data_IF_733237535926
#
_entry.id   IF_733237535926
#
_cell.length_a   1.000
_cell.length_b   1.000
_cell.length_c   1.000
_cell.angle_alpha   90.00
_cell.angle_beta   90.00
_cell.angle_gamma   90.00
#
_symmetry.space_group_name_H-M   'P 1'
#
loop_
_entity.id
_entity.type
_entity.pdbx_description
1 polymer ?
#
# COMPACT_ATOMS: atom_id res chain seq x y z
N UNK A 1 -19.83 35.45 13.90
CA UNK A 1 -20.46 33.98 12.75
C UNK A 1 -18.77 32.91 12.84
N UNK A 2 -19.36 31.65 13.57
CA UNK A 2 -18.51 30.73 13.62
C UNK A 2 -18.71 29.50 13.80
N UNK A 3 -18.09 29.33 12.25
CA UNK A 3 -17.95 27.85 11.96
C UNK A 3 -17.95 26.96 12.60
N UNK A 4 -19.27 25.74 12.86
CA UNK A 4 -19.43 25.10 13.15
C UNK A 4 -18.95 23.92 13.51
N UNK A 5 -17.82 23.40 14.89
CA UNK A 5 -16.85 22.22 15.17
C UNK A 5 -17.47 21.25 14.45
N UNK A 6 -19.39 20.67 14.14
CA UNK A 6 -19.57 19.53 13.65
C UNK A 6 -18.50 19.11 12.07
N UNK A 7 -18.09 20.26 11.49
CA UNK A 7 -16.71 19.89 10.31
C UNK A 7 -15.40 19.37 10.38
N UNK A 8 -15.28 19.50 11.91
CA UNK A 8 -13.93 18.91 12.11
C UNK A 8 -13.92 17.23 12.41
N UNK A 9 -15.13 16.88 13.33
CA UNK A 9 -15.27 15.73 13.01
C UNK A 9 -15.78 14.29 12.19
N UNK A 10 -16.10 15.19 10.94
CA UNK A 10 -16.35 15.07 9.46
C UNK A 10 -14.78 14.56 8.62
N UNK A 11 -14.24 15.08 8.78
CA UNK A 11 -12.50 15.55 8.64
C UNK A 11 -11.70 13.96 9.31
N UNK A 12 -11.82 14.46 10.28
CA UNK A 12 -11.16 12.80 10.63
C UNK A 12 -11.65 11.29 10.90
N UNK A 13 -13.40 10.97 9.95
CA UNK A 13 -13.95 10.69 9.69
C UNK A 13 -14.07 9.97 8.24
N UNK A 14 -12.78 10.60 6.97
CA UNK A 14 -12.55 10.05 5.61
C UNK A 14 -11.76 8.91 5.88
N UNK A 15 -13.12 7.69 6.09
CA UNK A 15 -12.66 6.53 5.55
C UNK A 15 -11.91 6.51 3.88
N UNK A 16 -10.36 6.60 4.55
CA UNK A 16 -9.52 6.22 3.26
C UNK A 16 -9.76 4.84 3.12
N UNK A 17 -11.08 4.56 2.84
CA UNK A 17 -11.28 3.06 1.49
C UNK A 17 -10.70 4.45 0.66
N UNK A 18 -9.66 3.65 -0.05
CA UNK A 18 -10.04 4.39 -1.48
C UNK A 18 -10.96 4.27 -2.03
N UNK A 19 -11.72 4.64 -3.13
CA UNK A 19 -12.92 4.36 -3.61
C UNK A 19 -12.47 2.81 -4.28
N UNK A 20 -13.81 1.77 -4.53
CA UNK A 20 -13.53 0.56 -4.60
C UNK A 20 -12.43 0.56 -6.25
N UNK A 21 -12.69 0.75 -7.16
CA UNK A 21 -12.24 1.49 -7.57
C UNK A 21 -10.98 1.50 -8.35
N UNK A 22 -10.12 2.29 -7.39
CA UNK A 22 -8.85 2.98 -7.13
C UNK A 22 -8.00 1.35 -6.58
N UNK A 23 -8.82 1.27 -5.21
CA UNK A 23 -8.77 -0.40 -4.59
C UNK A 23 -8.12 -1.40 -5.53
N UNK A 24 -9.32 -1.68 -6.52
CA UNK A 24 -9.39 -2.57 -7.44
C UNK A 24 -8.09 -2.36 -8.74
N UNK A 25 -7.89 -0.91 -8.88
CA UNK A 25 -6.56 -0.28 -10.21
C UNK A 25 -5.10 -1.17 -9.15
N UNK A 26 -5.02 -0.76 -7.61
CA UNK A 26 -3.90 -0.84 -7.47
C UNK A 26 -3.06 -2.63 -7.35
N UNK A 27 -4.69 -3.20 -6.93
CA UNK A 27 -4.26 -4.68 -6.89
C UNK A 27 -3.85 -5.24 -8.32
N UNK A 28 -4.97 -4.89 -9.66
CA UNK A 28 -4.55 -5.18 -11.24
C UNK A 28 -3.31 -4.75 -11.00
N UNK A 29 -2.75 -3.23 -11.17
CA UNK A 29 -1.28 -2.45 -11.80
C UNK A 29 -0.46 -3.54 -10.35
N UNK A 30 -0.23 -3.98 -9.50
CA UNK A 30 0.74 -5.13 -8.88
C UNK A 30 0.36 -6.62 -9.53
N UNK A 31 -0.47 -7.48 -9.58
CA UNK A 31 -0.59 -8.39 -9.96
C UNK A 31 -0.01 -8.19 -11.40
N UNK A 32 0.00 -7.02 -12.42
CA UNK A 32 0.24 -6.54 -13.72
C UNK A 32 2.16 -6.86 -13.77
N UNK A 33 2.22 -6.30 -13.14
CA UNK A 33 3.78 -5.75 -12.59
C UNK A 33 4.47 -7.11 -12.21
N UNK A 34 4.22 -8.13 -11.08
CA UNK A 34 4.88 -9.21 -10.65
C UNK A 34 4.64 -10.27 -11.76
N UNK A 35 3.74 -10.25 -13.30
CA UNK A 35 3.74 -10.73 -14.17
C UNK A 35 4.81 -10.54 -15.20
N UNK A 36 5.13 -9.02 -15.21
CA UNK A 36 5.95 -8.34 -16.20
C UNK A 36 7.40 -8.51 -15.78
N UNK A 37 7.47 -8.69 -14.35
CA UNK A 37 8.81 -8.85 -13.80
C UNK A 37 9.04 -10.65 -13.90
N UNK A 38 8.12 -11.23 -14.12
CA UNK A 38 9.15 -12.90 -14.60
C UNK A 38 9.31 -12.97 -16.41
N UNK A 39 9.03 -12.13 -16.64
CA UNK A 39 9.58 -11.98 -18.54
C UNK A 39 11.29 -11.31 -18.54
N UNK A 40 11.40 -10.75 -17.30
CA UNK A 40 13.00 -9.93 -17.11
C UNK A 40 14.23 -11.30 -17.43
N UNK A 41 14.94 -10.63 -18.07
CA UNK A 41 15.52 -11.89 -19.15
C UNK A 41 17.23 -11.41 -18.56
N UNK A 42 17.23 -10.19 -17.71
CA UNK A 42 18.53 -9.72 -16.86
C UNK A 42 18.74 -11.04 -15.78
N UNK A 43 19.57 -11.17 -15.43
CA UNK A 43 19.66 -12.02 -14.33
C UNK A 43 19.92 -11.31 -13.23
N UNK A 44 20.87 -10.29 -12.64
CA UNK A 44 20.58 -9.35 -12.33
C UNK A 44 19.59 -8.73 -11.20
N UNK A 45 18.27 -8.30 -12.61
CA UNK A 45 17.33 -7.70 -12.41
C UNK A 45 16.33 -8.65 -11.77
N UNK A 46 16.42 -9.99 -12.25
CA UNK A 46 15.66 -10.95 -11.93
C UNK A 46 15.83 -11.52 -10.50
N UNK A 47 17.08 -11.65 -10.14
CA UNK A 47 17.48 -11.20 -8.78
C UNK A 47 17.25 -10.73 -7.41
N UNK A 48 17.08 -9.70 -7.96
CA UNK A 48 16.38 -8.30 -7.44
C UNK A 48 14.92 -8.52 -7.30
N UNK A 49 14.37 -8.88 -8.38
CA UNK A 49 12.86 -9.18 -7.85
C UNK A 49 12.64 -10.05 -6.99
N UNK A 50 13.64 -11.71 -7.00
CA UNK A 50 13.08 -12.43 -6.13
C UNK A 50 13.82 -11.86 -4.61
N UNK A 51 14.59 -11.34 -4.37
CA UNK A 51 15.22 -10.42 -2.95
C UNK A 51 13.73 -9.42 -2.40
N UNK A 52 13.34 -8.57 -3.26
CA UNK A 52 12.30 -7.63 -3.23
C UNK A 52 10.97 -8.34 -2.63
N UNK A 53 10.70 -9.69 -3.52
CA UNK A 53 9.16 -10.29 -3.24
C UNK A 53 9.55 -11.07 -1.77
N UNK A 54 10.95 -12.47 -1.59
CA UNK A 54 11.25 -12.47 -0.30
C UNK A 54 10.73 -11.44 1.16
N UNK A 55 11.75 -10.53 0.80
CA UNK A 55 11.08 -9.46 1.59
C UNK A 55 9.66 -8.46 1.93
N UNK A 56 9.09 -8.56 1.09
CA UNK A 56 7.81 -8.21 1.08
C UNK A 56 7.08 -9.31 1.56
N UNK A 57 7.35 -10.38 1.45
CA UNK A 57 7.00 -11.57 2.49
C UNK A 57 6.88 -11.56 3.41
N UNK A 58 8.07 -11.97 3.65
CA UNK A 58 8.61 -12.04 5.13
C UNK A 58 7.98 -10.55 6.15
N UNK A 59 7.89 -9.43 5.60
CA UNK A 59 7.63 -8.44 6.24
C UNK A 59 5.50 -8.66 6.60
N UNK A 60 4.84 -9.21 5.29
CA UNK A 60 3.91 -9.56 5.74
C UNK A 60 2.98 -10.66 6.50
N UNK A 61 4.07 -11.78 6.84
CA UNK A 61 4.09 -12.69 7.80
C UNK A 61 4.30 -12.07 9.48
N UNK A 62 5.34 -11.18 9.16
CA UNK A 62 5.83 -10.71 10.41
C UNK A 62 4.49 -9.68 10.98
N UNK A 63 4.22 -8.81 10.15
CA UNK A 63 2.93 -8.08 10.44
C UNK A 63 1.72 -8.80 10.75
N UNK A 64 1.18 -9.87 10.27
CA UNK A 64 -0.01 -10.48 10.65
C UNK A 64 0.98 -11.33 12.13
N UNK A 65 1.64 -12.13 11.97
CA UNK A 65 2.30 -12.18 13.51
C UNK A 65 2.25 -11.60 14.63
N UNK A 66 3.05 -10.51 14.64
CA UNK A 66 2.40 -9.44 15.48
C UNK A 66 0.77 -8.66 15.76
N UNK A 67 0.41 -9.22 14.66
CA UNK A 67 -1.25 -8.61 14.67
C UNK A 67 -2.14 -9.55 15.57
N UNK A 68 -1.91 -11.15 14.95
CA UNK A 68 -2.34 -11.79 15.96
C UNK A 68 -2.43 -12.05 17.26
N UNK A 69 -0.40 -12.31 17.92
CA UNK A 69 -0.21 -12.13 18.98
C UNK A 69 0.07 -11.07 19.65
N UNK A 70 -0.55 -9.44 19.55
CA UNK A 70 -0.77 -8.42 20.08
C UNK A 70 -2.33 -7.81 20.20
N UNK A 71 -3.35 -8.57 19.23
CA UNK A 71 -4.63 -8.09 18.88
C UNK A 71 -5.31 -7.57 20.25
N UNK A 72 -5.49 -8.53 21.28
CA UNK A 72 -6.03 -8.30 22.19
C UNK A 72 -5.67 -7.09 23.00
N UNK A 73 -4.32 -6.91 23.40
CA UNK A 73 -3.64 -5.71 24.28
C UNK A 73 -3.71 -4.73 23.49
N UNK A 74 -3.62 -4.73 21.85
CA UNK A 74 -3.64 -3.29 21.19
C UNK A 74 -5.15 -3.13 21.08
N UNK A 75 -6.25 -4.08 21.16
CA UNK A 75 -7.53 -3.46 21.40
C UNK A 75 -7.99 -2.88 22.82
N UNK A 76 -7.62 -3.79 23.89
CA UNK A 76 -7.73 -2.95 25.19
C UNK A 76 -7.17 -1.66 25.27
N UNK A 77 -6.11 -1.12 24.93
CA UNK A 77 -5.12 0.31 24.85
C UNK A 77 -5.63 1.12 24.23
N UNK A 78 -6.23 0.53 22.92
CA UNK A 78 -7.30 1.51 22.13
C UNK A 78 -8.41 1.99 22.45
N UNK A 79 -9.04 1.26 23.62
CA UNK A 79 -10.34 1.25 24.30
C UNK A 79 -10.16 2.23 25.39
N UNK A 80 -9.22 1.98 26.26
CA UNK A 80 -8.34 2.93 27.17
C UNK A 80 -8.40 4.36 26.71
N UNK A 81 -7.96 4.29 25.66
CA UNK A 81 -8.12 5.74 24.82
C UNK A 81 -8.91 6.25 24.61
N UNK A 82 -9.81 5.67 23.62
CA UNK A 82 -11.47 5.99 23.55
C UNK A 82 -12.37 6.68 24.58
N UNK A 83 -11.81 5.86 26.06
CA UNK A 83 -12.29 6.36 27.23
C UNK A 83 -11.87 7.56 27.65
N UNK A 84 -9.94 7.84 27.68
CA UNK A 84 -9.90 9.01 27.96
C UNK A 84 -10.11 10.12 27.03
N UNK A 85 -10.17 10.11 25.64
CA UNK A 85 -10.51 10.73 24.75
C UNK A 85 -12.22 11.17 24.91
N UNK A 86 -13.09 10.35 25.34
CA UNK A 86 -14.28 10.67 26.00
C UNK A 86 -14.63 11.60 27.01
N UNK A 87 -13.40 10.89 28.01
CA UNK A 87 -13.77 11.56 29.42
C UNK A 87 -12.79 13.12 29.37
N UNK A 88 -11.96 13.33 28.45
CA UNK A 88 -11.23 14.60 28.18
C UNK A 88 -12.31 15.65 28.18
N UNK A 89 -12.56 16.38 29.53
CA UNK A 89 -13.48 17.48 29.44
C UNK A 89 -13.21 18.64 28.27
N UNK A 90 -14.14 18.54 27.09
CA UNK A 90 -14.13 19.49 26.10
C UNK A 90 -14.44 20.43 26.92
N UNK A 91 -14.10 22.08 26.91
CA UNK A 91 -14.44 23.18 27.42
C UNK A 91 -16.50 23.67 27.10
N UNK A 92 -16.80 22.61 26.26
CA UNK A 92 -18.19 23.29 25.23
C UNK A 92 -18.71 22.65 26.45
N UNK A 93 -19.31 23.36 27.69
CA UNK A 93 -20.59 22.66 28.50
C UNK A 93 -22.05 22.33 27.73
N UNK A 94 -22.51 21.06 27.56
CA UNK A 94 -23.17 20.71 27.21
C UNK A 94 -24.61 20.66 28.31
N UNK A 95 -25.52 21.04 28.53
CA UNK A 95 -26.38 21.17 30.10
C UNK A 95 -26.54 19.53 29.56
N UNK A 96 -27.02 19.06 31.01
CA UNK A 96 -27.16 17.43 31.51
C UNK A 96 -28.31 16.76 30.82
N UNK A 97 -29.64 17.90 30.43
CA UNK A 97 -30.56 17.53 29.74
C UNK A 97 -30.59 17.14 27.98
N UNK A 98 -29.29 17.92 27.73
CA UNK A 98 -29.23 17.78 26.37
C UNK A 98 -28.37 16.50 25.44
N UNK A 99 -28.22 15.88 25.89
CA UNK A 99 -27.08 14.46 25.26
C UNK A 99 -27.48 13.16 26.61
N UNK A 100 -28.25 11.87 25.51
CA UNK A 100 -27.98 10.87 26.29
C UNK A 100 -26.38 10.85 26.09
N UNK A 101 -26.22 10.15 27.43
CA UNK A 101 -24.82 9.24 27.80
C UNK A 101 -24.17 8.63 26.53
N UNK A 102 -23.40 8.85 25.74
CA UNK A 102 -22.69 7.95 24.94
C UNK A 102 -21.95 7.48 24.73
N UNK A 103 -21.36 6.77 25.99
CA UNK A 103 -20.85 5.87 26.57
C UNK A 103 -21.39 4.85 26.91
N UNK A 104 -21.26 4.04 25.75
CA UNK A 104 -21.73 2.74 25.67
C UNK A 104 -20.74 1.41 25.25
N UNK A 105 -20.46 0.94 26.77
CA UNK A 105 -19.12 -0.19 26.46
C UNK A 105 -18.67 -1.02 25.33
N UNK A 106 -19.90 -1.28 24.50
CA UNK A 106 -19.78 -2.19 23.82
C UNK A 106 -20.00 -1.66 22.03
N UNK A 107 -20.37 -0.04 22.18
CA UNK A 107 -19.95 0.71 21.24
C UNK A 107 -18.48 0.61 21.29
N UNK A 108 -18.03 1.41 21.80
CA UNK A 108 -16.57 1.79 22.09
C UNK A 108 -15.58 0.19 21.89
N UNK A 109 -16.01 -0.88 22.60
CA UNK A 109 -15.18 -2.21 22.10
C UNK A 109 -15.46 -2.18 20.49
N UNK A 110 -16.21 -1.99 19.78
CA UNK A 110 -16.46 -2.36 18.63
C UNK A 110 -15.42 -1.52 17.75
N UNK A 111 -15.84 -0.16 17.77
CA UNK A 111 -14.81 1.05 17.48
C UNK A 111 -13.35 0.73 17.29
N UNK A 112 -13.37 0.02 18.67
CA UNK A 112 -11.60 0.34 19.29
C UNK A 112 -10.94 -1.35 18.22
N UNK A 113 -11.87 -2.18 18.17
CA UNK A 113 -11.59 -3.45 17.49
C UNK A 113 -11.63 -3.26 15.78
N UNK A 114 -12.65 -2.28 15.04
CA UNK A 114 -12.33 -1.87 13.65
C UNK A 114 -11.30 -0.82 13.72
N UNK A 115 -10.74 -0.16 14.37
CA UNK A 115 -9.55 0.89 14.65
C UNK A 115 -8.57 0.03 14.52
N UNK A 116 -8.36 -0.96 14.85
CA UNK A 116 -6.97 -1.74 15.05
C UNK A 116 -7.28 -2.72 13.66
N UNK A 117 -8.34 -3.60 13.71
CA UNK A 117 -8.27 -3.83 11.84
C UNK A 117 -7.70 -2.80 10.81
N UNK A 118 -8.15 -1.69 10.70
CA UNK A 118 -7.83 -0.62 9.89
C UNK A 118 -6.53 -0.02 9.93
N UNK A 119 -5.46 -0.11 11.14
CA UNK A 119 -4.75 0.04 11.45
C UNK A 119 -3.78 -1.41 11.14
N UNK A 120 -3.98 -2.58 10.93
CA UNK A 120 -3.43 -3.34 10.27
C UNK A 120 -3.32 -3.24 9.06
N UNK A 121 -4.18 -2.93 8.30
CA UNK A 121 -4.82 -2.88 6.91
C UNK A 121 -4.05 -2.05 6.29
N UNK A 122 -4.05 -1.20 6.90
CA UNK A 122 -2.79 0.20 6.37
C UNK A 122 -1.59 -0.74 6.55
N UNK A 123 -0.80 -1.18 7.34
CA UNK A 123 0.46 -1.32 7.71
C UNK A 123 0.81 -2.48 5.82
N UNK A 124 -0.35 -3.00 6.27
CA UNK A 124 -0.37 -4.31 4.97
C UNK A 124 -0.50 -3.76 3.74
N UNK A 125 -1.04 -1.92 3.14
CA UNK A 125 -1.50 -1.45 2.28
C UNK A 125 0.34 -0.70 1.89
N UNK A 126 0.95 -0.35 2.93
CA UNK A 126 2.10 0.43 2.54
C UNK A 126 3.18 -1.03 2.22
N UNK A 127 3.07 -1.92 2.82
CA UNK A 127 3.98 -2.96 2.29
C UNK A 127 3.95 -3.40 0.80
N UNK A 128 2.80 -3.56 0.12
CA UNK A 128 2.11 -3.66 -1.15
C UNK A 128 2.57 -2.49 -1.86
N UNK A 129 2.40 -1.24 -1.30
CA UNK A 129 2.97 -0.36 -2.33
C UNK A 129 4.25 -0.02 -2.61
N UNK A 130 5.26 -0.23 -1.32
CA UNK A 130 6.44 -0.77 -1.30
C UNK A 130 7.05 -1.65 -2.61
N UNK A 131 6.25 -2.30 -2.52
CA UNK A 131 6.03 -3.92 -3.16
C UNK A 131 6.28 -3.18 -4.92
N UNK A 132 4.82 -2.83 -5.69
CA UNK A 132 4.21 -2.08 -6.14
C UNK A 132 5.36 -0.76 -7.05
N UNK A 133 5.95 -0.06 -6.29
CA UNK A 133 6.77 1.14 -6.48
C UNK A 133 8.21 0.74 -6.90
N UNK A 134 8.82 -0.88 -5.80
CA UNK A 134 9.95 -1.26 -6.68
C UNK A 134 10.07 -2.39 -7.96
N UNK A 135 8.70 -3.08 -7.99
CA UNK A 135 8.42 -3.65 -9.09
C UNK A 135 8.67 -2.82 -9.78
N UNK A 136 7.93 -1.93 -9.99
CA UNK A 136 8.39 -0.54 -11.38
C UNK A 136 9.05 -0.21 -11.63
N UNK A 137 9.50 -0.09 -10.90
CA UNK A 137 11.59 0.56 -11.08
C UNK A 137 12.43 -0.46 -11.87
N UNK A 138 11.90 -1.93 -11.13
CA UNK A 138 12.74 -2.97 -11.77
C UNK A 138 11.76 -3.32 -13.16
N UNK A 139 11.33 -3.64 -13.38
CA UNK A 139 10.36 -3.52 -15.03
C UNK A 139 11.03 -2.49 -16.12
N UNK A 140 10.32 -1.15 -15.49
CA UNK A 140 10.65 0.06 -16.28
C UNK A 140 12.47 -0.18 -16.98
N UNK A 141 13.46 -0.01 -16.03
CA UNK A 141 14.98 -0.16 -15.98
C UNK A 141 14.90 -2.00 -17.12
N UNK A 142 14.26 -2.43 -16.91
CA UNK A 142 14.28 -4.39 -17.99
C UNK A 142 13.86 -3.75 -19.25
N UNK A 143 12.46 -3.01 -19.71
CA UNK A 143 12.38 -2.49 -21.02
C UNK A 143 12.91 -1.83 -21.62
N UNK A 144 13.72 -0.59 -20.93
CA UNK A 144 14.37 0.32 -21.53
C UNK A 144 15.66 -0.74 -22.09
N UNK A 145 16.33 -1.52 -20.78
CA UNK A 145 17.69 -1.99 -21.41
C UNK A 145 17.40 -3.16 -22.53
N UNK A 146 15.94 -3.47 -22.72
CA UNK A 146 16.06 -4.62 -23.84
C UNK A 146 15.46 -4.27 -25.29
N UNK A 147 14.89 -2.48 -25.04
CA UNK A 147 15.05 -1.95 -26.17
C UNK A 147 16.33 -1.12 -27.03
N UNK A 148 17.19 -0.86 -26.02
CA UNK A 148 18.61 -1.00 -26.45
C UNK A 148 19.19 -1.80 -27.14
N UNK A 149 18.88 -2.72 -26.42
CA UNK A 149 19.64 -4.49 -26.97
C UNK A 149 19.16 -4.99 -28.43
N UNK A 150 17.95 -4.36 -28.45
CA UNK A 150 16.74 -4.59 -29.89
C UNK A 150 17.79 -3.90 -30.80
N UNK A 151 17.82 -2.71 -30.73
CA UNK A 151 18.30 -1.34 -31.72
C UNK A 151 19.63 -2.19 -32.03
N UNK A 152 20.35 -2.22 -30.53
CA UNK A 152 22.36 -1.89 -30.39
C UNK A 152 22.05 -3.80 -32.13
N UNK A 153 21.44 -4.94 -31.98
CA UNK A 153 21.09 -5.69 -32.49
C UNK A 153 21.14 -5.55 -33.79
N UNK A 154 19.83 -4.99 -34.31
CA UNK A 154 19.22 -4.22 -35.41
C UNK A 154 21.01 -3.72 -36.54
N UNK A 155 21.22 -2.84 -35.68
CA UNK A 155 22.24 -1.56 -35.73
C UNK A 155 23.27 -2.69 -36.42
N UNK A 156 23.47 -3.51 -36.02
CA UNK A 156 25.07 -4.48 -35.89
C UNK A 156 24.53 -5.28 -37.16
N UNK A 157 23.19 -6.41 -37.55
CA UNK A 157 22.43 -6.81 -38.45
C UNK A 157 22.89 -6.07 -39.86
N UNK A 158 22.41 -4.68 -39.60
CA UNK A 158 22.50 -3.80 -40.71
C UNK A 158 23.69 -3.29 -41.33
N UNK A 159 24.91 -3.22 -40.10
CA UNK A 159 26.34 -2.92 -40.68
C UNK A 159 26.89 -4.40 -41.26
N UNK A 160 26.72 -5.67 -40.42
CA UNK A 160 27.33 -6.58 -41.21
C UNK A 160 26.45 -7.18 -42.53
N UNK A 161 25.32 -6.93 -43.03
CA UNK A 161 24.67 -7.16 -43.77
C UNK A 161 25.37 -5.95 -45.44
N UNK A 162 25.63 -4.83 -45.03
CA UNK A 162 26.24 -4.24 -45.86
C UNK A 162 28.02 -4.54 -46.21
N UNK A 163 28.24 -4.83 -45.31
CA UNK A 163 30.01 -6.08 -45.11
C UNK A 163 29.70 -6.93 -46.23
N UNK A 164 28.94 -7.82 -46.41
CA UNK A 164 28.28 -9.22 -46.84
C UNK A 164 28.10 -8.83 -48.92
N UNK A 165 27.57 -7.44 -48.75
CA UNK A 165 26.80 -6.98 -50.43
C UNK A 165 28.22 -7.34 -51.07
N UNK A 166 28.10 -8.86 -52.16
CA UNK A 166 29.07 -8.54 -53.19
C UNK A 166 29.17 -7.66 -54.19
N UNK A 167 30.43 -7.84 -54.94
CA UNK A 167 30.80 -6.51 -56.15
C UNK A 167 30.51 -7.10 -57.27
N UNK A 168 28.86 -6.45 -57.79
CA UNK A 168 28.62 -6.86 -58.82
C UNK A 168 29.27 -5.53 -59.70
N UNK A 169 30.06 -6.79 -60.57
CA UNK A 169 30.49 -6.44 -61.58
C UNK A 169 29.30 -5.54 -62.83
#
# INVERSE_FOLDING_TARGET
MRASIANLGRIARQIMSLPIDQELRRIFELATLRREAQTIQSPRQWRRVQDLKVRCQDARVKEKDLYAARYDSRVEARRRQLIAEAGAQRREFKPFWGGADRFNPADLLRQAQRDVRDAHERRLMVIDEYERRQLKEVVERSAGENRMRGVARSAFARAVDRRVRPFER
#
